data_IF_112443141922
#
_entry.id   IF_112443141922
#
_cell.length_a   1.000
_cell.length_b   1.000
_cell.length_c   1.000
_cell.angle_alpha   90.00
_cell.angle_beta   90.00
_cell.angle_gamma   90.00
#
_symmetry.space_group_name_H-M   'P 1'
#
loop_
_entity.id
_entity.type
_entity.pdbx_description
1 polymer ?
#
# COMPACT_ATOMS: atom_id res chain seq x y z
N UNK A 1 -8.93 9.19 4.46
CA UNK A 1 -7.75 9.53 5.79
C UNK A 1 -7.02 10.27 5.69
N UNK A 2 -5.97 10.72 6.78
CA UNK A 2 -4.89 11.55 6.62
C UNK A 2 -3.91 10.50 6.50
N UNK A 3 -2.56 10.87 5.18
CA UNK A 3 -1.93 10.43 5.21
C UNK A 3 -0.93 9.81 6.03
N UNK A 4 -0.27 10.95 7.17
CA UNK A 4 0.34 10.53 8.54
C UNK A 4 -1.04 9.85 9.77
N UNK A 5 -0.54 9.42 10.47
CA UNK A 5 -1.77 8.78 11.49
C UNK A 5 -0.64 8.63 12.71
N UNK A 6 -1.16 8.50 13.73
CA UNK A 6 -0.38 8.19 14.98
C UNK A 6 -0.81 6.37 15.12
N UNK A 7 0.21 5.74 15.60
CA UNK A 7 0.00 4.44 15.90
C UNK A 7 -0.60 4.24 17.24
N UNK A 8 -1.79 3.37 17.51
CA UNK A 8 -2.85 4.06 18.94
C UNK A 8 -2.04 3.07 19.69
N UNK A 9 -1.14 2.13 20.08
CA UNK A 9 -0.67 1.39 20.85
C UNK A 9 1.02 2.53 21.34
N UNK A 10 1.20 3.06 20.58
CA UNK A 10 3.11 2.97 20.21
C UNK A 10 3.08 4.62 20.43
N UNK A 11 1.97 5.52 19.78
CA UNK A 11 2.48 6.93 19.68
C UNK A 11 2.89 7.51 18.40
N UNK A 12 4.01 6.27 17.61
CA UNK A 12 4.41 6.58 16.66
C UNK A 12 3.80 7.07 15.60
N UNK A 13 4.32 7.80 14.53
CA UNK A 13 3.98 8.06 13.03
C UNK A 13 4.33 6.84 12.53
N UNK A 14 2.32 6.38 11.55
CA UNK A 14 2.67 5.42 10.56
C UNK A 14 1.90 6.17 9.44
N UNK A 15 2.28 4.78 8.42
CA UNK A 15 1.69 5.88 7.26
C UNK A 15 0.01 5.27 6.98
N UNK A 16 -0.53 5.65 6.65
CA UNK A 16 -2.15 5.37 6.02
C UNK A 16 -2.16 5.42 4.61
N UNK A 17 -1.54 5.24 3.63
CA UNK A 17 -1.35 5.19 2.34
C UNK A 17 -2.02 3.94 1.47
N UNK A 18 -2.51 4.20 0.51
CA UNK A 18 -3.11 3.60 -0.71
C UNK A 18 -2.45 3.84 -2.07
N UNK A 19 -2.17 2.99 -2.87
CA UNK A 19 -1.02 3.22 -3.70
C UNK A 19 -2.11 3.44 -4.97
N UNK A 20 -1.94 4.69 -6.16
CA UNK A 20 -2.95 4.49 -6.89
C UNK A 20 -2.62 3.41 -8.14
N UNK A 21 -3.57 2.64 -8.44
CA UNK A 21 -2.93 1.63 -9.03
C UNK A 21 -4.35 0.95 -10.46
N UNK A 22 -4.27 1.82 -11.28
CA UNK A 22 -4.98 1.87 -12.66
C UNK A 22 -5.27 1.12 -13.68
N UNK A 23 -6.23 1.30 -14.38
CA UNK A 23 -6.17 -0.17 -15.62
C UNK A 23 -5.34 -0.56 -16.25
N UNK A 24 -3.93 0.16 -16.28
CA UNK A 24 -2.97 0.12 -17.00
C UNK A 24 -2.07 -1.09 -16.08
N UNK A 25 -1.84 -1.07 -14.86
CA UNK A 25 -1.46 -1.68 -14.21
C UNK A 25 -1.98 -3.19 -13.68
N UNK A 26 -3.10 -3.20 -14.14
CA UNK A 26 -4.22 -4.50 -13.43
C UNK A 26 -5.32 -4.91 -14.66
N UNK A 27 -5.35 -6.17 -14.31
CA UNK A 27 -6.50 -6.76 -15.31
C UNK A 27 -7.49 -7.08 -14.20
N UNK A 28 -7.47 -6.23 -12.96
CA UNK A 28 -8.58 -6.68 -11.79
C UNK A 28 -9.34 -5.58 -12.10
N UNK A 29 -9.82 -4.80 -10.58
CA UNK A 29 -10.06 -3.77 -9.98
C UNK A 29 -9.28 -2.77 -10.00
N UNK A 30 -8.83 -1.60 -10.44
CA UNK A 30 -8.03 -0.73 -10.06
C UNK A 30 -8.17 -0.01 -9.08
N UNK A 31 -7.48 1.10 -8.45
CA UNK A 31 -7.35 1.56 -7.42
C UNK A 31 -7.03 2.54 -7.49
N UNK A 32 -8.21 3.74 -7.51
CA UNK A 32 -8.47 5.19 -7.22
C UNK A 32 -8.23 5.90 -6.39
N UNK A 33 -7.38 7.22 -6.05
CA UNK A 33 -7.28 7.76 -4.66
C UNK A 33 -7.42 9.19 -5.10
N UNK A 34 -7.84 10.05 -4.53
CA UNK A 34 -8.26 11.29 -4.14
C UNK A 34 -8.01 12.09 -3.16
N UNK A 35 -7.54 13.26 -3.58
CA UNK A 35 -7.41 14.50 -2.31
C UNK A 35 -8.82 14.24 -1.84
N UNK A 36 -8.33 15.08 -0.50
CA UNK A 36 -10.39 15.63 0.17
C UNK A 36 -10.52 17.17 -0.24
N UNK A 37 -11.93 17.17 -1.30
CA UNK A 37 -12.36 18.04 -1.78
C UNK A 37 -11.75 18.47 -3.41
N UNK A 38 -11.24 17.01 -3.65
CA UNK A 38 -10.67 17.25 -5.28
C UNK A 38 -12.53 17.03 -5.91
N UNK A 39 -12.29 17.63 -7.08
CA UNK A 39 -13.48 17.70 -7.63
C UNK A 39 -13.23 16.63 -9.12
N UNK A 40 -13.50 15.04 -9.09
CA UNK A 40 -13.48 14.39 -10.23
C UNK A 40 -14.01 14.76 -11.33
N UNK A 41 -15.07 15.78 -11.63
CA UNK A 41 -15.68 16.20 -12.68
C UNK A 41 -14.49 17.26 -13.09
N UNK A 42 -14.02 17.89 -12.26
CA UNK A 42 -13.02 18.76 -13.04
C UNK A 42 -12.00 18.20 -14.03
N UNK A 43 -11.69 19.18 -14.78
CA UNK A 43 -10.89 18.80 -16.20
C UNK A 43 -9.27 18.70 -15.43
N UNK A 44 -9.10 19.31 -14.26
CA UNK A 44 -8.12 19.12 -12.99
C UNK A 44 -7.33 17.66 -13.34
N UNK A 45 -5.79 18.10 -12.40
CA UNK A 45 -5.48 17.13 -11.83
C UNK A 45 -5.23 17.30 -10.41
N UNK A 46 -5.60 16.02 -9.87
CA UNK A 46 -5.29 15.81 -8.71
C UNK A 46 -3.50 16.16 -7.84
N UNK A 47 -3.13 17.30 -8.05
CA UNK A 47 -1.66 17.51 -7.78
C UNK A 47 -1.21 17.19 -6.49
N UNK A 48 -1.77 16.83 -5.32
CA UNK A 48 -1.88 16.57 -4.08
C UNK A 48 -1.55 14.76 -3.98
N UNK A 49 -2.29 13.93 -5.22
CA UNK A 49 -2.52 12.80 -5.22
C UNK A 49 -0.41 12.44 -5.89
N UNK A 50 -0.72 13.22 -6.90
CA UNK A 50 0.46 13.29 -7.29
C UNK A 50 2.04 13.23 -7.00
N UNK A 51 1.19 14.30 -5.68
CA UNK A 51 2.68 14.81 -5.05
C UNK A 51 3.31 13.45 -3.86
N UNK A 52 1.77 13.06 -3.36
CA UNK A 52 2.22 12.04 -1.79
C UNK A 52 2.77 11.17 -3.02
N UNK A 53 2.31 10.50 -3.78
CA UNK A 53 2.66 9.35 -4.69
C UNK A 53 3.77 9.10 -4.93
N UNK A 54 4.03 10.26 -5.72
CA UNK A 54 6.06 10.49 -6.16
C UNK A 54 7.05 10.86 -4.66
N UNK A 55 6.45 11.26 -3.79
CA UNK A 55 7.29 11.48 -2.55
C UNK A 55 7.30 9.77 -1.80
N UNK A 56 6.64 9.21 -1.93
CA UNK A 56 6.36 7.98 -1.08
C UNK A 56 6.75 6.37 -1.73
N UNK A 57 6.73 6.62 -3.22
CA UNK A 57 6.67 5.48 -3.87
C UNK A 57 8.44 4.96 -4.10
N UNK A 58 9.22 5.61 -4.22
CA UNK A 58 10.54 5.39 -4.40
C UNK A 58 11.19 5.17 -3.02
N UNK A 59 10.43 5.74 -2.23
CA UNK A 59 11.09 5.05 -0.56
C UNK A 59 10.18 3.86 -0.12
N UNK A 60 8.81 3.60 -0.30
CA UNK A 60 8.54 2.20 -0.24
C UNK A 60 8.69 0.92 -0.71
N UNK A 61 9.60 1.07 -1.97
CA UNK A 61 10.04 0.31 -2.61
C UNK A 61 11.88 -0.13 -2.47
N UNK A 62 12.37 0.94 -1.64
CA UNK A 62 13.88 0.67 -1.78
C UNK A 62 14.21 -0.39 -0.48
N UNK A 63 15.39 -0.87 -0.65
CA UNK A 63 16.01 -1.43 0.31
C UNK A 63 15.83 -1.64 2.02
N UNK A 64 15.84 -0.21 2.51
CA UNK A 64 16.03 0.50 3.44
C UNK A 64 14.57 0.37 4.57
N UNK A 65 13.38 0.47 3.06
CA UNK A 65 12.03 0.43 4.00
C UNK A 65 11.02 -1.29 3.17
N UNK A 66 11.53 -1.54 2.70
CA UNK A 66 11.14 -2.91 2.40
C UNK A 66 11.25 -3.89 2.18
N UNK A 67 11.16 -5.04 2.90
CA UNK A 67 11.31 -6.37 3.02
C UNK A 67 10.62 -7.19 1.96
N UNK A 68 11.40 -7.70 1.07
CA UNK A 68 10.85 -8.81 -0.18
C UNK A 68 11.10 -9.88 0.70
N UNK A 69 9.27 -10.20 1.30
CA UNK A 69 9.48 -11.78 1.36
C UNK A 69 9.51 -13.01 0.39
N UNK A 70 10.14 -14.24 0.38
CA UNK A 70 9.89 -15.13 -0.21
C UNK A 70 9.14 -16.24 0.72
N UNK A 71 8.34 -16.93 0.34
CA UNK A 71 7.35 -17.85 1.17
C UNK A 71 7.53 -18.86 0.97
N UNK A 72 8.28 -20.02 2.39
CA UNK A 72 8.36 -20.97 2.28
C UNK A 72 7.43 -21.83 3.24
N UNK A 73 7.12 -23.29 2.73
CA UNK A 73 6.01 -24.25 2.52
C UNK A 73 5.62 -24.80 4.52
N UNK A 74 5.27 -24.01 5.11
CA UNK A 74 4.88 -23.83 6.45
C UNK A 74 4.91 -22.92 7.74
N UNK A 75 5.80 -22.13 6.95
CA UNK A 75 5.87 -20.61 7.84
C UNK A 75 4.46 -19.94 8.08
N UNK A 76 4.94 -18.97 8.98
CA UNK A 76 3.93 -18.25 8.90
C UNK A 76 4.62 -16.43 9.19
N UNK A 77 3.83 -15.63 9.16
CA UNK A 77 4.22 -14.11 8.81
C UNK A 77 3.30 -13.31 9.78
N UNK A 78 3.99 -12.27 10.65
CA UNK A 78 3.16 -11.53 11.89
C UNK A 78 3.19 -10.40 11.61
N UNK A 79 2.60 -9.05 11.02
CA UNK A 79 2.67 -8.28 10.58
C UNK A 79 1.43 -7.30 11.62
N UNK A 80 2.36 -6.02 12.06
CA UNK A 80 1.31 -4.82 12.39
C UNK A 80 0.78 -3.87 11.44
N UNK A 81 -0.60 -4.18 11.26
CA UNK A 81 -1.18 -3.88 9.76
C UNK A 81 -1.40 -2.14 9.72
N UNK A 82 -0.96 -1.78 11.44
CA UNK A 82 -0.92 0.29 11.71
C UNK A 82 0.20 0.86 11.00
N UNK A 83 1.23 -0.40 11.18
CA UNK A 83 2.81 0.43 10.96
C UNK A 83 3.23 0.33 9.72
N UNK A 84 2.38 -0.97 9.13
CA UNK A 84 3.14 -1.56 8.20
C UNK A 84 2.38 -1.47 6.99
N UNK A 85 2.58 -0.95 5.39
CA UNK A 85 2.50 -0.96 4.22
C UNK A 85 2.16 -2.46 3.83
N UNK A 86 1.57 -3.26 3.34
CA UNK A 86 1.58 -4.51 2.77
C UNK A 86 1.34 -4.69 0.95
N UNK A 87 1.97 -5.02 0.05
CA UNK A 87 1.57 -5.59 -1.13
C UNK A 87 2.28 -7.23 -1.70
N UNK A 88 1.91 -6.98 -3.29
CA UNK A 88 2.62 -8.37 -3.62
C UNK A 88 3.32 -7.89 -4.91
N UNK A 89 4.23 -9.05 -5.39
CA UNK A 89 5.39 -8.77 -6.58
C UNK A 89 4.32 -9.42 -7.50
N UNK A 90 4.76 -9.05 -8.80
CA UNK A 90 3.72 -9.91 -9.86
C UNK A 90 4.31 -11.76 -9.51
N UNK A 91 3.19 -12.18 -9.74
CA UNK A 91 3.53 -14.11 -9.71
C UNK A 91 3.97 -13.93 -10.91
N UNK A 92 5.09 -15.17 -10.91
CA UNK A 92 5.95 -15.66 -11.79
C UNK A 92 4.63 -17.21 -12.38
N UNK A 93 5.70 -17.99 -12.88
CA UNK A 93 5.28 -19.27 -12.90
C UNK A 93 4.94 -20.25 -11.77
N UNK A 94 3.73 -20.53 -11.07
CA UNK A 94 3.45 -21.43 -9.90
C UNK A 94 2.50 -20.87 -9.15
N UNK A 95 2.27 -21.73 -8.07
CA UNK A 95 0.82 -21.52 -7.25
C UNK A 95 0.96 -21.34 -6.25
N UNK A 96 0.78 -20.53 -5.25
CA UNK A 96 0.66 -20.51 -3.78
C UNK A 96 -0.19 -20.66 -3.12
N UNK A 97 -0.53 -20.43 -1.63
CA UNK A 97 -1.90 -20.99 -1.45
C UNK A 97 -1.80 -20.33 0.61
N UNK A 98 -2.30 -19.72 1.01
CA UNK A 98 -2.09 -18.82 1.76
C UNK A 98 -3.39 -18.50 2.90
N UNK A 99 -3.19 -18.80 4.27
CA UNK A 99 -4.15 -18.51 4.27
C UNK A 99 -3.81 -17.13 5.82
N UNK A 100 -4.76 -16.19 6.31
CA UNK A 100 -4.56 -15.40 6.72
C UNK A 100 -6.08 -15.15 8.15
N UNK A 101 -5.26 -14.55 8.68
CA UNK A 101 -6.43 -14.24 10.49
C UNK A 101 -6.17 -12.83 10.64
N UNK A 102 -6.66 -11.87 11.20
CA UNK A 102 -6.75 -10.85 11.40
C UNK A 102 -7.32 -10.80 12.76
N UNK A 103 -6.43 -9.94 13.47
CA UNK A 103 -6.77 -9.40 14.87
C UNK A 103 -7.34 -8.01 15.42
N UNK A 104 -8.09 -7.89 16.13
CA UNK A 104 -8.29 -6.41 16.26
C UNK A 104 -7.67 -6.13 17.44
#
# INVERSE_FOLDING_TARGET
SPVVVTHPMTGELALRYHEPWGPEKTKMHPTYVTSLGYDPESNDKDEDVDFVTETLQQRLYSEEFAHWHQWVKGEFVVMDNVSQLHARTKLGMGGRHMRRIHFN
#
